data_IF_704129635965
#
_entry.id   IF_704129635965
#
_cell.length_a   1.000
_cell.length_b   1.000
_cell.length_c   1.000
_cell.angle_alpha   90.00
_cell.angle_beta   90.00
_cell.angle_gamma   90.00
#
_symmetry.space_group_name_H-M   'P 1'
#
loop_
_entity.id
_entity.type
_entity.pdbx_description
1 polymer ?
#
# COMPACT_ATOMS: atom_id res chain seq x y z
N UNK A 1 -3.54 -24.97 -16.74
CA UNK A 1 -2.10 -24.80 -17.07
C UNK A 1 -1.61 -24.63 -15.69
N UNK A 2 -0.46 -25.58 -15.19
CA UNK A 2 0.00 -24.85 -13.47
C UNK A 2 0.83 -24.22 -13.75
N UNK A 3 0.46 -23.13 -12.76
CA UNK A 3 1.63 -21.27 -12.25
C UNK A 3 3.03 -22.21 -11.98
N UNK A 4 4.00 -21.07 -12.43
CA UNK A 4 5.21 -21.56 -12.07
C UNK A 4 5.54 -20.63 -10.67
N UNK A 5 5.79 -21.33 -9.77
CA UNK A 5 5.72 -20.04 -8.37
C UNK A 5 7.23 -19.66 -8.43
N UNK A 6 7.47 -19.07 -7.17
CA UNK A 6 8.97 -18.81 -6.48
C UNK A 6 9.26 -19.88 -5.63
N UNK A 7 10.20 -20.51 -5.66
CA UNK A 7 10.97 -21.91 -4.93
C UNK A 7 10.26 -21.53 -3.21
N UNK A 8 9.43 -22.38 -2.54
CA UNK A 8 9.89 -21.80 -0.97
C UNK A 8 8.88 -20.93 -0.37
N UNK A 9 7.92 -19.79 -1.38
CA UNK A 9 7.28 -19.42 -1.43
C UNK A 9 5.21 -19.86 -1.34
N UNK A 10 4.57 -20.44 -0.42
CA UNK A 10 3.36 -20.79 -1.02
C UNK A 10 2.04 -19.28 -0.81
N UNK A 11 1.88 -18.97 -1.34
CA UNK A 11 0.74 -17.76 -1.34
C UNK A 11 -1.12 -18.38 -0.82
N UNK A 12 -0.75 -20.08 -0.93
CA UNK A 12 -1.97 -20.74 -0.52
C UNK A 12 -1.87 -20.76 0.94
N UNK A 13 -1.08 -20.60 1.51
CA UNK A 13 -0.12 -20.19 3.39
C UNK A 13 -0.91 -19.23 3.80
N UNK A 14 -1.29 -17.98 2.97
CA UNK A 14 -2.23 -16.69 3.28
C UNK A 14 -4.06 -17.01 3.43
N UNK A 15 -4.47 -17.75 4.44
CA UNK A 15 -5.74 -17.92 4.62
C UNK A 15 -7.20 -16.93 3.81
N UNK A 16 -7.44 -17.70 2.62
CA UNK A 16 -8.58 -17.04 2.29
C UNK A 16 -8.84 -15.64 3.19
N UNK A 17 -9.48 -14.33 3.05
CA UNK A 17 -9.88 -14.09 3.98
C UNK A 17 -11.52 -14.17 4.28
N UNK A 18 -11.63 -14.47 5.55
CA UNK A 18 -12.95 -15.12 6.29
C UNK A 18 -13.61 -13.44 6.59
N UNK A 19 -14.38 -13.19 5.75
CA UNK A 19 -15.72 -12.22 6.18
C UNK A 19 -15.14 -10.71 7.60
N UNK A 20 -15.01 -9.91 6.91
CA UNK A 20 -14.98 -7.99 7.42
C UNK A 20 -13.67 -8.48 8.50
N UNK A 21 -12.98 -7.77 7.78
CA UNK A 21 -11.95 -6.62 8.29
C UNK A 21 -13.18 -5.62 8.75
N UNK A 22 -12.50 -4.89 10.15
CA UNK A 22 -13.53 -3.74 10.57
C UNK A 22 -13.08 -2.58 10.05
N UNK A 23 -13.61 -1.99 8.98
CA UNK A 23 -13.52 -0.56 8.32
C UNK A 23 -14.11 0.27 8.41
N UNK A 24 -14.70 0.04 9.66
CA UNK A 24 -15.72 1.29 10.58
C UNK A 24 -14.29 1.17 11.70
N UNK A 25 -13.72 0.50 12.66
CA UNK A 25 -13.07 0.71 13.21
C UNK A 25 -11.56 1.14 12.48
N UNK A 26 -11.18 0.75 11.99
CA UNK A 26 -9.83 0.89 11.36
C UNK A 26 -9.93 2.59 11.12
N UNK A 27 -10.99 2.90 10.04
CA UNK A 27 -11.38 4.47 9.84
C UNK A 27 -11.36 5.26 10.89
N UNK A 28 -12.19 4.79 12.20
CA UNK A 28 -12.10 5.33 13.89
C UNK A 28 -10.84 5.55 14.23
N UNK A 29 -9.54 4.69 14.28
CA UNK A 29 -8.65 4.92 15.04
C UNK A 29 -7.50 5.56 14.19
N UNK A 30 -7.62 5.68 13.09
CA UNK A 30 -7.30 6.40 11.59
C UNK A 30 -7.42 8.08 12.11
N UNK A 31 -9.01 8.18 12.38
CA UNK A 31 -8.83 9.56 12.90
C UNK A 31 -9.32 10.28 14.41
N UNK A 32 -8.11 8.69 15.25
CA UNK A 32 -8.42 9.27 16.33
C UNK A 32 -7.34 10.23 16.99
N UNK A 33 -6.40 10.68 15.97
CA UNK A 33 -4.89 11.29 15.71
C UNK A 33 -5.15 12.44 14.79
N UNK A 34 -4.58 13.81 15.13
CA UNK A 34 -4.80 14.47 14.07
C UNK A 34 -4.10 14.19 12.48
N UNK A 35 -4.53 14.65 11.68
CA UNK A 35 -3.46 14.19 10.48
C UNK A 35 -2.18 15.04 10.75
N UNK A 36 -1.31 14.12 9.89
CA UNK A 36 0.12 14.38 9.70
C UNK A 36 0.34 15.80 9.32
N UNK A 37 1.28 16.83 9.74
CA UNK A 37 1.44 18.06 9.12
C UNK A 37 2.65 17.97 8.27
N UNK A 38 2.71 18.25 6.93
CA UNK A 38 3.57 18.60 5.85
C UNK A 38 5.24 18.24 6.51
N UNK A 39 4.92 19.15 7.65
CA UNK A 39 6.86 18.79 8.57
C UNK A 39 7.05 17.36 9.02
N UNK A 40 5.69 17.09 9.50
CA UNK A 40 6.13 15.62 10.43
C UNK A 40 6.08 14.71 8.94
N UNK A 41 5.56 14.84 7.63
CA UNK A 41 6.01 13.77 7.00
C UNK A 41 7.22 14.13 6.17
N UNK A 42 7.76 15.25 6.31
CA UNK A 42 8.93 15.26 5.95
C UNK A 42 10.13 14.63 6.24
N UNK A 43 9.94 15.30 7.83
CA UNK A 43 11.01 14.30 8.90
C UNK A 43 11.16 12.62 8.57
N UNK A 44 9.50 12.07 8.89
CA UNK A 44 9.63 10.82 8.35
C UNK A 44 9.97 10.32 6.99
N UNK A 45 9.86 10.83 6.11
CA UNK A 45 10.45 10.79 4.56
C UNK A 45 11.98 10.65 4.66
N UNK A 46 12.37 11.67 5.59
CA UNK A 46 14.53 11.62 6.02
C UNK A 46 14.70 10.59 6.52
N UNK A 47 14.05 10.14 7.91
CA UNK A 47 13.83 8.89 8.28
C UNK A 47 13.62 7.63 7.50
N UNK A 48 13.08 7.75 6.81
CA UNK A 48 12.86 6.36 5.83
C UNK A 48 13.92 6.33 4.69
N UNK A 49 14.91 7.64 4.07
CA UNK A 49 15.39 7.19 3.40
C UNK A 49 16.71 6.72 4.11
N UNK A 50 16.92 7.48 5.69
CA UNK A 50 18.30 6.76 6.39
C UNK A 50 17.60 5.06 6.43
N UNK A 51 16.44 4.53 7.05
CA UNK A 51 16.38 3.24 6.73
C UNK A 51 16.82 2.34 5.43
N UNK A 52 16.71 2.95 4.25
CA UNK A 52 16.54 2.39 3.28
C UNK A 52 17.91 1.82 2.88
N UNK A 53 18.92 3.06 3.22
CA UNK A 53 20.26 3.26 2.99
C UNK A 53 21.04 2.32 3.78
N UNK A 54 20.52 2.10 5.30
CA UNK A 54 21.05 1.44 5.81
C UNK A 54 20.38 -0.02 5.70
N UNK A 55 20.33 -0.89 4.60
CA UNK A 55 19.96 -2.53 4.58
C UNK A 55 18.19 -2.36 4.81
N UNK A 56 17.41 -1.50 5.09
CA UNK A 56 15.71 -1.38 5.43
C UNK A 56 15.67 -2.12 4.04
N UNK A 57 15.85 -1.97 3.23
CA UNK A 57 15.29 -2.20 1.93
C UNK A 57 15.31 -4.24 1.33
N UNK A 58 16.81 -4.16 2.11
CA UNK A 58 16.63 -5.92 2.12
C UNK A 58 15.86 -6.57 3.15
N UNK A 59 14.71 -6.21 3.78
CA UNK A 59 13.83 -6.44 4.71
C UNK A 59 12.56 -7.55 3.77
N UNK A 60 11.57 -7.45 4.81
CA UNK A 60 10.06 -8.08 4.07
C UNK A 60 9.13 -7.89 5.39
N UNK A 61 7.87 -8.01 4.82
CA UNK A 61 6.85 -8.05 5.54
C UNK A 61 6.09 -9.36 5.93
N UNK A 62 5.98 -9.75 7.07
CA UNK A 62 5.14 -10.49 7.82
C UNK A 62 3.76 -10.12 7.95
N UNK A 63 2.52 -10.82 7.76
CA UNK A 63 1.12 -10.76 8.00
C UNK A 63 0.87 -11.37 9.07
N UNK A 64 0.58 -10.62 9.86
CA UNK A 64 -0.33 -11.42 11.35
C UNK A 64 -1.91 -10.75 11.55
N UNK A 65 -2.99 -11.69 11.36
CA UNK A 65 -4.20 -11.14 11.86
C UNK A 65 -4.37 -11.32 12.74
N UNK A 66 -4.69 -10.08 13.62
CA UNK A 66 -5.09 -10.12 15.09
C UNK A 66 -6.69 -9.41 15.48
N UNK A 67 -7.23 -9.85 15.89
CA UNK A 67 -8.99 -9.36 16.26
C UNK A 67 -9.25 -8.61 14.87
N UNK A 68 -9.02 -9.01 13.80
CA UNK A 68 -9.79 -8.15 12.46
C UNK A 68 -8.79 -7.18 12.31
N UNK A 69 -7.67 -7.14 12.74
CA UNK A 69 -7.04 -5.72 12.41
C UNK A 69 -5.34 -6.13 11.13
N UNK A 70 -5.53 -5.25 10.23
CA UNK A 70 -3.63 -5.56 9.54
C UNK A 70 -2.64 -5.10 10.26
N UNK A 71 -2.32 -6.50 11.04
CA UNK A 71 -0.77 -6.35 11.91
C UNK A 71 0.07 -6.47 11.31
N UNK A 72 1.07 -6.09 10.74
CA UNK A 72 2.32 -6.43 10.02
C UNK A 72 3.44 -5.97 10.55
N UNK A 73 4.39 -6.94 10.36
CA UNK A 73 5.94 -7.13 11.18
C UNK A 73 6.54 -7.11 9.96
N UNK A 74 7.77 -5.73 10.04
CA UNK A 74 8.68 -5.86 8.86
C UNK A 74 10.08 -6.18 9.77
N UNK A 75 10.55 -7.21 8.99
CA UNK A 75 11.36 -8.11 9.49
C UNK A 75 12.36 -7.60 8.50
N UNK A 76 13.44 -7.21 8.74
CA UNK A 76 14.79 -6.16 8.03
C UNK A 76 15.94 -6.00 8.90
N UNK A 77 17.11 -6.26 8.34
CA UNK A 77 18.36 -5.57 9.25
C UNK A 77 18.62 -3.65 9.08
N UNK A 78 17.76 -3.17 9.01
CA UNK A 78 18.43 -1.86 8.77
C UNK A 78 18.94 -1.53 10.51
N UNK A 79 20.20 -0.42 10.56
CA UNK A 79 20.87 -0.22 11.67
C UNK A 79 20.55 1.03 12.24
N UNK A 80 20.02 1.71 11.44
CA UNK A 80 19.56 3.52 11.08
C UNK A 80 18.50 3.83 10.76
N UNK A 81 17.94 5.20 11.00
CA UNK A 81 16.52 5.22 10.35
C UNK A 81 15.32 4.67 10.88
N UNK A 82 14.15 5.32 10.06
CA UNK A 82 12.90 4.65 10.81
C UNK A 82 11.86 4.07 9.34
N UNK A 83 11.57 2.99 9.55
CA UNK A 83 10.50 3.08 8.24
C UNK A 83 9.22 3.65 8.10
N UNK A 84 9.08 4.37 6.78
CA UNK A 84 7.70 4.88 6.88
C UNK A 84 6.21 4.26 7.18
N UNK A 85 6.15 4.12 8.36
CA UNK A 85 4.80 3.60 9.04
C UNK A 85 4.05 4.73 9.32
N UNK A 86 2.81 4.04 8.90
CA UNK A 86 1.39 5.31 9.03
C UNK A 86 0.64 4.46 9.44
N UNK A 87 0.88 3.29 9.58
CA UNK A 87 -0.79 1.98 9.89
C UNK A 87 -1.80 3.20 10.38
N UNK A 88 -3.00 2.68 10.27
CA UNK A 88 -4.33 3.33 10.79
C UNK A 88 -3.98 4.62 11.57
N UNK A 89 -3.55 5.63 10.40
CA UNK A 89 -3.02 7.38 10.56
C UNK A 89 -4.26 7.88 9.41
N UNK A 90 -4.38 9.50 9.77
CA UNK A 90 -5.18 10.32 8.64
C UNK A 90 -3.49 11.02 8.14
N UNK A 91 -4.08 11.21 7.31
CA UNK A 91 -2.75 12.56 6.06
C UNK A 91 -4.27 13.73 5.97
N UNK A 92 -3.60 14.92 5.96
CA UNK A 92 -4.03 16.06 5.29
C UNK A 92 -4.19 16.05 3.85
N UNK A 93 -5.83 16.50 3.90
CA UNK A 93 -6.54 16.23 2.17
C UNK A 93 -5.12 16.82 0.85
N UNK A 94 -4.30 18.07 1.63
CA UNK A 94 -3.11 18.69 0.46
C UNK A 94 -1.97 17.54 0.48
N UNK A 95 -1.37 16.64 1.37
CA UNK A 95 -0.51 15.25 1.84
C UNK A 95 0.16 15.69 0.19
N UNK A 96 1.24 15.79 -0.01
CA UNK A 96 1.86 15.40 -0.97
C UNK A 96 3.03 14.59 -0.96
N UNK A 97 2.98 13.58 -1.60
CA UNK A 97 4.13 12.28 -1.33
C UNK A 97 4.65 11.80 -2.63
N UNK A 98 5.00 13.18 -3.95
CA UNK A 98 5.40 12.88 -5.16
C UNK A 98 6.64 12.77 -5.01
N UNK A 99 7.28 11.76 -5.91
CA UNK A 99 8.69 11.26 -6.19
C UNK A 99 9.26 10.85 -4.49
N UNK A 100 8.68 10.81 -3.53
CA UNK A 100 8.83 10.12 -2.67
C UNK A 100 9.67 8.80 -2.50
N UNK A 101 10.49 8.84 -1.23
CA UNK A 101 11.06 6.96 -1.75
C UNK A 101 10.20 6.52 -0.66
N UNK A 102 9.59 5.53 -0.51
CA UNK A 102 8.41 4.92 0.25
C UNK A 102 8.81 3.16 0.20
N UNK A 103 9.54 2.65 -0.32
CA UNK A 103 10.02 1.02 -0.75
C UNK A 103 9.98 0.63 0.74
N UNK A 104 9.39 -0.45 0.85
CA UNK A 104 8.37 -1.11 1.79
C UNK A 104 7.68 -0.06 3.19
N UNK A 105 7.04 0.51 2.94
CA UNK A 105 6.13 1.49 3.88
C UNK A 105 5.07 0.76 3.84
N UNK A 106 4.97 1.10 5.35
CA UNK A 106 3.40 0.01 5.89
C UNK A 106 1.96 1.75 6.19
N UNK A 107 1.52 1.45 5.40
CA UNK A 107 0.19 2.10 5.05
C UNK A 107 -0.72 1.69 5.59
N UNK A 108 -0.67 0.22 5.96
CA UNK A 108 -2.42 -0.60 6.29
C UNK A 108 -3.04 0.46 6.95
N UNK A 109 -4.65 0.29 6.66
CA UNK A 109 -5.54 0.94 7.36
C UNK A 109 -5.52 2.43 7.15
N UNK A 110 -4.47 2.38 6.68
CA UNK A 110 -4.13 4.00 6.47
C UNK A 110 -5.44 5.18 5.85
N UNK A 111 -5.93 6.32 6.10
CA UNK A 111 -6.77 7.60 5.00
C UNK A 111 -5.96 8.30 4.65
N UNK A 112 -5.52 7.90 3.80
CA UNK A 112 -4.78 8.38 2.29
C UNK A 112 -5.83 8.72 1.39
N UNK A 113 -7.05 9.43 1.06
CA UNK A 113 -7.52 9.75 0.44
C UNK A 113 -7.37 10.93 -0.47
N UNK A 114 -7.11 11.02 -1.49
CA UNK A 114 -7.04 12.02 -2.59
C UNK A 114 -5.28 12.75 -2.51
N UNK A 115 -4.48 11.70 -1.31
CA UNK A 115 -2.74 12.19 -1.43
C UNK A 115 -1.99 11.86 -2.83
N UNK A 116 -1.32 12.31 -2.93
CA UNK A 116 -0.06 12.69 -3.99
C UNK A 116 0.45 11.90 -4.08
N UNK A 117 0.59 10.49 -5.01
CA UNK A 117 1.71 9.63 -5.00
C UNK A 117 2.69 9.56 -5.76
N UNK A 118 2.68 10.56 -6.74
CA UNK A 118 2.90 10.94 -8.49
C UNK A 118 4.41 10.57 -8.48
N UNK A 119 4.76 9.48 -9.45
CA UNK A 119 6.06 8.87 -9.30
C UNK A 119 6.73 8.44 -7.82
N UNK A 120 6.20 8.31 -7.33
CA UNK A 120 6.49 7.64 -5.88
C UNK A 120 7.36 5.96 -5.86
N UNK A 121 8.01 5.62 -5.08
CA UNK A 121 8.72 3.81 -4.98
C UNK A 121 7.93 3.36 -3.92
N UNK A 122 7.57 2.92 -4.21
CA UNK A 122 6.63 1.74 -3.33
C UNK A 122 6.61 0.53 -3.08
N UNK A 123 7.30 0.16 -4.18
CA UNK A 123 7.96 -1.56 -4.03
C UNK A 123 7.77 -1.86 -2.87
N UNK A 124 7.58 -3.22 -3.15
CA UNK A 124 7.08 -4.05 -1.73
C UNK A 124 6.48 -3.16 -0.10
N UNK A 125 5.46 -2.15 -0.77
CA UNK A 125 5.33 -1.70 0.86
C UNK A 125 3.68 -2.30 0.53
N UNK A 126 3.05 -2.12 1.87
CA UNK A 126 2.02 -2.92 2.53
C UNK A 126 1.29 -1.47 2.22
N UNK A 127 -0.57 -1.43 1.72
CA UNK A 127 -1.37 -0.76 1.73
C UNK A 127 -2.83 -1.34 1.65
N UNK A 128 -2.97 -2.86 2.20
CA UNK A 128 -3.74 -3.78 3.20
C UNK A 128 -5.27 -3.13 3.81
N UNK A 129 -6.21 -2.48 3.50
CA UNK A 129 -7.50 -2.29 3.65
C UNK A 129 -7.35 -0.50 4.61
N UNK A 130 -6.43 0.06 3.39
CA UNK A 130 -6.30 1.34 3.42
C UNK A 130 -7.12 1.91 2.52
N UNK A 131 -7.92 3.52 2.97
CA UNK A 131 -8.63 4.33 2.33
C UNK A 131 -7.89 5.10 1.38
N UNK A 132 -7.85 4.90 0.01
CA UNK A 132 -6.87 5.69 -1.31
C UNK A 132 -7.97 6.29 -2.13
N UNK A 133 -9.27 6.35 -2.07
CA UNK A 133 -10.42 6.96 -3.42
C UNK A 133 -9.75 8.45 -3.33
N UNK A 134 -9.82 8.74 -4.94
CA UNK A 134 -8.75 9.77 -5.41
C UNK A 134 -7.14 9.91 -5.55
N UNK A 135 -6.88 8.90 -4.74
CA UNK A 135 -5.15 9.16 -4.92
C UNK A 135 -4.95 8.77 -6.02
N UNK A 136 -3.31 9.42 -6.06
CA UNK A 136 -2.83 9.82 -7.14
C UNK A 136 -1.50 9.12 -7.45
N UNK A 137 -1.20 7.61 -8.26
CA UNK A 137 -0.17 7.15 -8.59
C UNK A 137 0.40 7.21 -9.39
N UNK A 138 0.27 7.90 -10.78
CA UNK A 138 0.51 7.93 -11.56
C UNK A 138 2.12 7.80 -11.48
N UNK A 139 2.72 7.57 -12.62
CA UNK A 139 4.16 7.43 -12.67
C UNK A 139 4.85 6.62 -12.10
N UNK A 140 4.24 5.94 -10.54
CA UNK A 140 5.00 5.43 -9.41
C UNK A 140 5.59 3.88 -9.48
N UNK A 141 6.53 4.05 -9.27
CA UNK A 141 6.93 2.10 -9.25
C UNK A 141 6.14 1.72 -7.95
N UNK A 142 5.35 0.38 -8.07
CA UNK A 142 4.23 -0.10 -7.08
C UNK A 142 4.73 -1.36 -7.58
N UNK A 143 5.77 -1.84 -7.36
CA UNK A 143 6.24 -3.27 -7.74
C UNK A 143 5.78 -4.62 -6.49
N UNK A 144 5.03 -5.41 -7.05
CA UNK A 144 4.83 -6.23 -5.29
C UNK A 144 4.13 -5.34 -4.12
N UNK A 145 3.35 -4.28 -4.59
CA UNK A 145 2.31 -3.72 -3.52
C UNK A 145 1.34 -4.34 -3.11
N UNK A 146 1.31 -4.67 -2.02
CA UNK A 146 -0.37 -4.97 -1.20
C UNK A 146 -1.00 -4.16 -0.80
N UNK A 147 -1.90 -3.93 -2.10
CA UNK A 147 -3.38 -3.63 -1.83
C UNK A 147 -4.24 -3.93 -1.40
N UNK A 148 -4.24 -5.55 -0.92
CA UNK A 148 -5.31 -6.28 -0.48
C UNK A 148 -6.39 -5.36 -0.01
N UNK A 149 -8.02 -5.45 -0.20
CA UNK A 149 -8.78 -4.89 0.57
C UNK A 149 -9.04 -3.19 0.44
N UNK A 150 -8.16 -2.68 0.08
CA UNK A 150 -7.92 -1.34 -0.04
C UNK A 150 -9.54 -0.63 -1.18
N UNK A 151 -9.89 0.57 -0.17
CA UNK A 151 -10.58 1.59 -1.00
C UNK A 151 -9.84 2.02 -1.83
N UNK A 152 -9.75 1.84 -3.71
CA UNK A 152 -9.07 2.63 -4.50
C UNK A 152 -10.17 3.51 -5.45
N UNK A 153 -11.37 3.64 -5.16
CA UNK A 153 -12.90 4.60 -6.05
C UNK A 153 -11.84 5.70 -6.39
N UNK A 154 -11.99 5.58 -7.57
CA UNK A 154 -11.54 7.11 -8.48
C UNK A 154 -9.82 6.98 -8.81
N UNK A 155 -9.41 6.45 -7.62
CA UNK A 155 -7.77 6.50 -7.86
C UNK A 155 -7.19 6.52 -9.64
N UNK A 156 -6.22 6.83 -9.66
CA UNK A 156 -5.26 6.52 -10.64
C UNK A 156 -3.97 5.83 -10.80
N UNK A 157 -3.73 5.18 -11.64
CA UNK A 157 -2.02 4.51 -11.63
C UNK A 157 -1.89 4.91 -13.01
N UNK A 158 -2.01 5.69 -13.91
CA UNK A 158 -1.32 6.42 -15.12
C UNK A 158 -0.06 5.92 -15.57
N UNK A 159 0.51 4.78 -16.18
CA UNK A 159 1.72 4.67 -16.44
C UNK A 159 2.31 3.91 -15.00
N UNK A 160 1.74 3.70 -14.36
CA UNK A 160 2.29 2.87 -12.89
C UNK A 160 2.84 1.89 -13.32
N UNK A 161 4.25 1.74 -12.96
CA UNK A 161 4.31 0.24 -12.77
C UNK A 161 3.70 -0.94 -11.52
N UNK A 162 2.31 -1.90 -11.72
CA UNK A 162 2.00 -2.58 -10.64
C UNK A 162 2.46 -3.85 -10.81
N UNK A 163 3.73 -4.49 -11.28
CA UNK A 163 4.17 -5.93 -11.97
C UNK A 163 4.14 -6.74 -10.35
N UNK A 164 3.59 -8.16 -10.28
CA UNK A 164 2.91 -8.84 -8.85
C UNK A 164 2.40 -7.58 -7.75
N UNK A 165 1.67 -6.80 -8.29
CA UNK A 165 0.90 -6.06 -7.15
C UNK A 165 -0.49 -7.07 -7.12
N UNK A 166 -0.45 -6.82 -5.64
CA UNK A 166 -1.80 -7.37 -4.64
C UNK A 166 -2.84 -6.85 -4.69
N UNK A 167 -4.23 -6.74 -5.62
CA UNK A 167 -5.30 -5.76 -5.75
C UNK A 167 -6.87 -7.17 -5.23
N UNK A 168 -6.30 -7.88 -4.43
CA UNK A 168 -7.44 -8.99 -4.34
C UNK A 168 -8.05 -8.44 -2.92
N UNK A 169 -9.59 -8.60 -3.55
CA UNK A 169 -11.19 -8.24 -2.33
C UNK A 169 -11.10 -6.77 -2.60
N UNK A 170 -10.01 -5.56 -3.62
CA UNK A 170 -9.97 -4.19 -3.64
C UNK A 170 -11.35 -3.66 -3.95
N UNK A 171 -11.76 -2.47 -3.78
CA UNK A 171 -12.64 -1.36 -4.88
C UNK A 171 -11.86 -0.54 -5.59
N UNK A 172 -12.05 -0.74 -6.85
CA UNK A 172 -11.23 0.04 -7.96
C UNK A 172 -12.72 0.64 -8.80
N UNK A 173 -13.50 0.81 -8.29
CA UNK A 173 -14.63 1.47 -9.17
C UNK A 173 -14.21 2.52 -9.65
N UNK A 174 -14.26 2.54 -10.90
CA UNK A 174 -13.74 4.32 -11.68
C UNK A 174 -12.71 4.29 -11.56
N UNK A 175 -11.50 3.00 -11.45
CA UNK A 175 -9.69 3.61 -11.34
C UNK A 175 -9.41 3.39 -12.89
N UNK A 176 -8.41 4.11 -12.93
CA UNK A 176 -7.76 4.66 -14.08
C UNK A 176 -6.39 3.61 -14.31
N UNK A 177 -5.90 2.48 -15.41
CA UNK A 177 -5.08 1.56 -15.20
C UNK A 177 -4.21 1.94 -16.44
N UNK A 178 -4.52 3.29 -17.11
CA UNK A 178 -4.21 3.47 -18.66
C UNK A 178 -2.33 3.58 -18.66
N UNK A 179 -2.03 2.96 -19.78
CA UNK A 179 -0.31 2.49 -19.55
C UNK A 179 0.81 1.64 -18.39
N UNK A 180 -0.75 1.41 -17.51
CA UNK A 180 -0.11 0.51 -16.43
C UNK A 180 0.65 -0.95 -16.90
N UNK A 181 1.68 -0.94 -16.63
CA UNK A 181 2.25 -2.70 -16.10
C UNK A 181 1.89 -3.05 -15.30
N UNK A 182 0.76 -3.88 -15.36
CA UNK A 182 -0.01 -5.49 -14.33
C UNK A 182 0.38 -6.61 -14.67
N UNK A 183 1.46 -6.76 -15.32
CA UNK A 183 1.88 -8.44 -15.30
C UNK A 183 2.34 -8.83 -13.92
N UNK A 184 1.86 -10.22 -13.79
CA UNK A 184 1.49 -10.79 -12.69
C UNK A 184 0.56 -9.98 -11.64
N UNK A 185 -0.33 -8.97 -11.60
CA UNK A 185 -0.83 -8.65 -10.88
C UNK A 185 -2.12 -9.66 -10.27
N UNK A 186 -2.48 -9.22 -9.47
CA UNK A 186 -4.19 -10.45 -8.89
C UNK A 186 -4.99 -8.97 -8.43
N UNK A 187 -5.93 -9.75 -9.01
CA UNK A 187 -7.39 -8.85 -8.74
C UNK A 187 -8.67 -9.94 -7.99
N UNK A 188 -8.20 -11.05 -7.94
CA UNK A 188 -9.75 -12.19 -6.91
C UNK A 188 -10.08 -11.19 -6.42
N UNK A 189 -11.72 -10.91 -6.64
CA UNK A 189 -12.47 -10.74 -6.09
C UNK A 189 -12.51 -8.83 -5.79
N UNK A 190 -11.27 -8.72 -6.56
CA UNK A 190 -11.51 -6.48 -6.58
C UNK A 190 -13.31 -6.58 -7.46
N UNK A 191 -13.88 -5.23 -7.21
CA UNK A 191 -15.07 -4.32 -8.12
C UNK A 191 -13.89 -3.59 -9.27
N UNK A 192 -14.37 -4.31 -10.04
CA UNK A 192 -13.47 -3.31 -11.34
C UNK A 192 -14.81 -2.58 -12.47
N UNK A 193 -16.08 -2.17 -11.37
CA UNK A 193 -16.67 -1.47 -12.32
C UNK A 193 -16.18 0.03 -12.68
N UNK A 194 -16.55 0.32 -14.32
CA UNK A 194 -16.31 1.64 -14.80
C UNK A 194 -14.59 2.11 -14.72
N UNK A 195 -13.47 0.88 -14.53
CA UNK A 195 -12.35 1.32 -14.94
C UNK A 195 -12.06 1.36 -15.96
N UNK A 196 -10.45 2.25 -16.40
CA UNK A 196 -10.17 2.42 -17.85
C UNK A 196 -8.57 1.54 -17.80
N UNK A 197 -7.74 1.74 -18.78
CA UNK A 197 -6.78 0.74 -19.29
C UNK A 197 -6.23 0.92 -20.82
#
# INVERSE_FOLDING_TARGET
MKRKYIEGFDQSDIPPRDSEMNSPLIRNMAMAAPAFTNTQIQEMLAAHAEFINDGGSAGRFERLQVAGLPMNIYIGGAQSGKQFEVRMKNFAPDTNLEQAQLTHSDFAGALAEEVNFQGAKLDHSLMTDSFLAGANFDEASAIGVDFTGADLTGASFVNTDLRNADFEICNCTGVDFSGANIEGASFKGCNLDGIRR
#
